data_IF_602445150285
#
_entry.id   IF_602445150285
#
_cell.length_a   1.000
_cell.length_b   1.000
_cell.length_c   1.000
_cell.angle_alpha   90.00
_cell.angle_beta   90.00
_cell.angle_gamma   90.00
#
_symmetry.space_group_name_H-M   'P 1'
#
loop_
_entity.id
_entity.type
_entity.pdbx_description
1 polymer ?
#
# COMPACT_ATOMS: atom_id res chain seq x y z
N UNK A 1 -16.15 -0.57 10.57
CA UNK A 1 -14.98 -1.53 11.08
C UNK A 1 -14.54 -2.87 10.38
N UNK A 2 -13.24 -2.71 9.93
CA UNK A 2 -13.07 -3.72 9.28
C UNK A 2 -13.55 -5.16 10.18
N UNK A 3 -14.73 -6.04 9.50
CA UNK A 3 -15.05 -6.92 9.60
C UNK A 3 -13.88 -8.62 9.91
N UNK A 4 -12.95 -8.70 10.12
CA UNK A 4 -11.73 -9.46 10.58
C UNK A 4 -12.20 -10.85 11.48
N UNK A 5 -12.69 -12.13 10.96
CA UNK A 5 -12.97 -13.13 12.00
C UNK A 5 -11.76 -12.99 13.50
N UNK A 6 -12.64 -13.25 14.58
CA UNK A 6 -11.92 -13.06 15.85
C UNK A 6 -10.65 -13.90 16.14
N UNK A 7 -10.64 -14.74 15.08
CA UNK A 7 -9.60 -15.77 15.24
C UNK A 7 -8.20 -15.24 14.56
N UNK A 8 -8.27 -14.44 14.00
CA UNK A 8 -7.02 -13.20 13.30
C UNK A 8 -7.09 -12.38 14.08
N UNK A 9 -7.92 -12.06 15.58
CA UNK A 9 -7.25 -11.31 16.30
C UNK A 9 -5.42 -11.21 16.76
N UNK A 10 -4.86 -10.16 16.93
CA UNK A 10 -3.61 -10.15 17.65
C UNK A 10 -3.18 -8.84 18.65
N UNK A 11 -3.74 -8.17 18.19
CA UNK A 11 -3.80 -6.54 19.45
C UNK A 11 -2.85 -6.10 19.94
N UNK A 12 -1.78 -6.54 19.52
CA UNK A 12 -0.69 -6.52 20.26
C UNK A 12 0.11 -4.93 19.56
N UNK A 13 0.29 -4.25 20.65
CA UNK A 13 1.02 -2.60 20.54
C UNK A 13 2.51 -3.12 20.17
N UNK A 14 3.04 -2.38 18.94
CA UNK A 14 4.68 -1.67 18.55
C UNK A 14 4.93 -1.01 18.76
N UNK A 15 6.30 -0.68 19.42
CA UNK A 15 7.08 0.15 19.72
C UNK A 15 7.35 0.78 18.41
N UNK A 16 7.28 2.10 18.09
CA UNK A 16 7.40 2.61 16.92
C UNK A 16 8.98 2.91 16.73
N UNK A 17 9.70 2.97 17.61
CA UNK A 17 11.58 2.68 17.56
C UNK A 17 12.00 0.82 17.01
N UNK A 18 11.08 0.04 17.17
CA UNK A 18 11.49 -0.89 16.21
C UNK A 18 12.05 -0.82 14.89
N UNK A 19 11.22 0.19 14.00
CA UNK A 19 11.32 0.71 13.15
C UNK A 19 12.25 1.51 12.28
N UNK A 20 13.10 2.00 13.40
CA UNK A 20 13.85 3.35 12.43
C UNK A 20 15.53 3.26 13.66
N UNK A 21 15.31 1.98 14.71
CA UNK A 21 16.28 1.98 15.37
C UNK A 21 17.39 1.09 14.82
N UNK A 22 17.33 0.18 13.81
CA UNK A 22 18.11 -0.92 13.50
C UNK A 22 18.60 -0.77 11.64
N UNK A 23 17.96 0.17 11.53
CA UNK A 23 18.55 0.35 9.74
C UNK A 23 19.38 1.58 9.69
N UNK A 24 19.96 1.45 8.53
CA UNK A 24 19.94 2.74 8.10
C UNK A 24 18.98 3.83 7.34
N UNK A 25 18.11 4.62 8.85
CA UNK A 25 16.69 5.62 8.16
C UNK A 25 17.59 6.80 8.22
N UNK A 26 17.18 7.58 7.33
CA UNK A 26 18.01 9.16 7.16
C UNK A 26 16.99 10.26 8.61
N UNK A 27 17.92 10.87 9.32
CA UNK A 27 17.19 11.78 10.00
C UNK A 27 15.99 12.34 10.10
N UNK A 28 15.32 12.23 8.67
CA UNK A 28 14.72 12.91 8.26
C UNK A 28 13.65 12.16 8.55
N UNK A 29 13.81 10.92 7.75
CA UNK A 29 12.63 9.96 7.72
C UNK A 29 12.35 9.61 9.27
N UNK A 30 12.82 9.37 10.32
CA UNK A 30 12.86 9.05 11.34
C UNK A 30 12.41 10.10 12.17
N UNK A 31 12.50 11.72 11.71
CA UNK A 31 11.51 12.84 12.45
C UNK A 31 10.14 12.39 11.76
N UNK A 32 9.91 12.40 10.00
CA UNK A 32 8.67 11.94 9.80
C UNK A 32 7.69 10.85 10.62
N UNK A 33 8.10 9.78 10.85
CA UNK A 33 7.95 8.63 11.70
C UNK A 33 7.30 8.61 13.03
N UNK A 34 8.20 9.53 13.71
CA UNK A 34 7.93 9.70 15.09
C UNK A 34 6.85 10.71 15.23
N UNK A 35 6.35 12.12 14.20
CA UNK A 35 5.89 13.19 13.85
C UNK A 35 4.65 12.99 13.38
N UNK A 36 4.45 12.00 12.46
CA UNK A 36 2.80 11.37 11.69
C UNK A 36 1.94 10.40 12.33
N UNK A 37 3.09 9.70 12.91
CA UNK A 37 2.75 8.01 13.90
C UNK A 37 2.27 8.62 15.45
N UNK A 38 1.35 8.24 15.78
CA UNK A 38 0.61 8.18 17.63
C UNK A 38 1.07 7.03 17.70
N UNK A 39 0.75 6.09 17.13
CA UNK A 39 0.55 4.50 17.77
C UNK A 39 0.40 3.41 16.43
N UNK A 40 1.21 2.21 16.70
CA UNK A 40 1.25 1.09 16.10
C UNK A 40 0.54 0.23 16.86
N UNK A 41 -0.55 -0.53 16.09
CA UNK A 41 -0.94 -1.98 16.61
C UNK A 41 -0.93 -3.07 15.46
N UNK A 42 -0.18 -4.10 15.79
CA UNK A 42 -0.55 -5.34 15.06
C UNK A 42 -1.83 -5.55 15.49
N UNK A 43 -2.97 -5.22 14.44
CA UNK A 43 -4.19 -5.78 15.04
C UNK A 43 -4.74 -7.02 14.62
N UNK A 44 -4.45 -7.35 13.54
CA UNK A 44 -4.91 -8.96 12.61
C UNK A 44 -3.37 -9.72 12.15
N UNK A 45 -3.34 -10.91 12.43
CA UNK A 45 -2.77 -11.85 11.45
C UNK A 45 -3.96 -12.73 10.51
N UNK A 46 -3.64 -12.70 9.41
CA UNK A 46 -4.37 -13.22 8.39
C UNK A 46 -3.76 -14.80 7.84
N UNK A 47 -3.91 -15.77 8.31
CA UNK A 47 -2.89 -16.99 7.67
C UNK A 47 -4.71 -18.39 6.93
N UNK A 48 -3.88 -18.98 6.49
CA UNK A 48 -4.20 -20.22 6.20
C UNK A 48 -5.26 -20.72 8.04
N UNK A 49 -4.46 -20.62 8.61
CA UNK A 49 -5.13 -21.19 10.21
C UNK A 49 -5.94 -20.46 10.64
N UNK A 50 -5.87 -19.00 10.81
CA UNK A 50 -6.42 -18.07 11.35
C UNK A 50 -7.44 -17.78 10.55
N UNK A 51 -7.70 -17.78 9.51
CA UNK A 51 -9.11 -17.68 8.56
C UNK A 51 -9.98 -18.98 7.48
N UNK A 52 -8.74 -20.35 8.34
CA UNK A 52 -9.94 -21.48 8.15
C UNK A 52 -9.82 -21.51 6.27
N UNK A 53 -8.88 -21.23 5.45
CA UNK A 53 -8.72 -21.47 4.01
C UNK A 53 -7.48 -21.92 3.82
N UNK A 54 -7.91 -22.68 2.41
CA UNK A 54 -6.78 -23.24 2.29
C UNK A 54 -4.92 -22.42 2.17
N UNK A 55 -3.73 -22.93 2.26
CA UNK A 55 -2.33 -22.52 2.35
C UNK A 55 -2.46 -21.55 0.76
N UNK A 56 -2.18 -20.34 0.66
CA UNK A 56 -1.31 -19.83 -0.80
C UNK A 56 -0.07 -20.31 -1.18
N UNK A 57 0.55 -20.70 -2.17
CA UNK A 57 1.90 -20.85 -2.63
C UNK A 57 2.02 -19.02 -2.67
N UNK A 58 2.14 -18.15 -2.73
CA UNK A 58 2.94 -16.97 -2.42
C UNK A 58 2.59 -15.95 -1.33
N UNK A 59 1.40 -16.23 -0.90
CA UNK A 59 0.66 -15.46 0.43
C UNK A 59 0.81 -16.40 1.27
N UNK A 60 1.51 -16.77 2.41
CA UNK A 60 1.41 -17.14 3.60
C UNK A 60 0.87 -16.68 4.23
N UNK A 61 1.07 -15.60 5.10
CA UNK A 61 0.55 -14.46 6.02
C UNK A 61 -0.01 -12.89 5.04
N UNK A 62 -0.96 -12.87 5.68
CA UNK A 62 -1.38 -10.59 6.04
C UNK A 62 -1.27 -10.51 6.64
N UNK A 63 -0.37 -9.19 7.29
CA UNK A 63 -0.31 -9.00 8.82
C UNK A 63 -1.19 -7.52 8.83
N UNK A 64 -1.99 -7.01 9.44
CA UNK A 64 -2.89 -5.89 9.55
C UNK A 64 -2.44 -5.02 10.61
N UNK A 65 -1.70 -3.94 10.47
CA UNK A 65 -1.52 -2.36 10.85
C UNK A 65 -2.01 -1.59 11.12
N UNK A 66 -2.81 -1.56 11.93
CA UNK A 66 -3.37 -0.24 12.47
C UNK A 66 -2.17 0.71 13.09
N UNK A 67 -2.23 2.01 12.35
CA UNK A 67 -1.70 3.45 12.43
C UNK A 67 -2.47 4.46 12.48
N UNK A 68 -2.19 4.88 14.40
CA UNK A 68 -3.13 6.20 14.54
C UNK A 68 -2.45 7.02 14.20
N UNK A 69 -2.74 8.54 13.54
CA UNK A 69 -2.02 9.33 13.15
C UNK A 69 -1.52 10.27 13.97
N UNK A 70 -1.05 11.39 14.28
CA UNK A 70 -0.82 12.71 14.64
C UNK A 70 -0.83 13.53 14.07
N UNK A 71 -1.10 13.33 12.63
CA UNK A 71 -1.45 14.05 11.53
C UNK A 71 -2.35 13.99 10.39
N UNK A 72 -3.10 14.70 9.91
CA UNK A 72 -4.23 14.33 8.67
C UNK A 72 -3.69 13.10 7.67
N UNK A 73 -2.29 13.36 7.53
CA UNK A 73 -1.66 13.05 6.40
C UNK A 73 -0.69 12.23 6.83
N UNK A 74 0.03 11.02 6.50
CA UNK A 74 0.92 10.18 6.24
C UNK A 74 1.81 9.95 5.21
N UNK A 75 3.09 10.45 5.35
CA UNK A 75 4.14 10.44 4.38
C UNK A 75 4.52 8.92 3.63
N UNK A 76 4.16 8.33 2.62
CA UNK A 76 4.04 6.79 2.03
C UNK A 76 5.67 6.45 2.40
N UNK A 77 6.99 7.09 2.78
CA UNK A 77 7.80 6.58 2.63
C UNK A 77 7.90 5.80 4.26
N UNK A 78 7.13 6.58 5.05
CA UNK A 78 6.94 6.29 6.47
C UNK A 78 6.02 4.44 6.24
N UNK A 79 5.66 4.53 5.29
CA UNK A 79 4.65 3.06 4.77
C UNK A 79 5.68 2.09 4.57
N UNK A 80 6.22 2.94 3.74
CA UNK A 80 7.14 2.04 3.08
C UNK A 80 8.56 1.20 3.99
N UNK A 81 8.87 2.51 4.81
CA UNK A 81 9.81 1.74 5.77
C UNK A 81 9.29 0.74 6.60
N UNK A 82 7.82 0.70 7.05
CA UNK A 82 7.69 -0.35 7.92
C UNK A 82 7.33 -1.93 7.11
N UNK A 83 6.71 -1.42 5.62
CA UNK A 83 6.58 -2.68 4.67
C UNK A 83 8.09 -3.44 4.39
N UNK A 84 9.21 -2.81 4.19
CA UNK A 84 10.41 -3.51 3.87
C UNK A 84 10.66 -4.44 4.98
N UNK A 85 10.31 -3.84 6.21
CA UNK A 85 10.80 -4.87 7.23
C UNK A 85 10.61 -6.05 7.17
N UNK A 86 9.08 -6.29 7.22
CA UNK A 86 8.27 -7.21 7.24
C UNK A 86 7.95 -8.16 6.28
N UNK A 87 8.38 -9.65 6.68
CA UNK A 87 8.80 -10.30 5.49
C UNK A 87 7.32 -11.04 4.60
N UNK A 88 6.36 -10.30 5.19
CA UNK A 88 5.04 -10.60 4.67
C UNK A 88 4.25 -9.94 4.11
N UNK A 89 2.99 -10.29 3.36
CA UNK A 89 1.71 -8.73 2.92
C UNK A 89 1.51 -8.21 3.83
N UNK A 90 1.34 -6.85 3.88
CA UNK A 90 1.04 -6.05 5.10
C UNK A 90 -0.25 -5.02 4.17
N UNK A 91 -1.10 -4.92 5.28
CA UNK A 91 -2.67 -4.16 5.18
C UNK A 91 -2.17 -3.40 5.99
N UNK A 92 -2.24 -2.09 5.83
CA UNK A 92 -1.96 -1.12 6.80
C UNK A 92 -3.28 -0.10 6.94
N UNK A 93 -4.01 -0.34 8.23
CA UNK A 93 -5.61 0.59 8.13
C UNK A 93 -4.85 1.78 9.05
N UNK A 94 -5.02 2.84 8.21
CA UNK A 94 -4.90 4.05 8.91
C UNK A 94 -5.96 4.74 9.59
N UNK A 95 -5.73 5.39 10.89
CA UNK A 95 -6.63 6.44 11.65
C UNK A 95 -6.68 7.69 11.81
N UNK A 96 -6.83 8.90 11.53
CA UNK A 96 -7.03 10.16 11.92
C UNK A 96 -7.68 10.30 12.55
N UNK A 97 -7.86 11.72 13.10
CA UNK A 97 -8.49 12.03 14.43
C UNK A 97 -9.91 12.65 13.56
N UNK A 98 -10.73 12.81 14.07
CA UNK A 98 -12.31 12.86 13.46
C UNK A 98 -12.59 11.36 13.13
N UNK A 99 -12.28 10.38 13.26
CA UNK A 99 -13.15 8.68 13.33
C UNK A 99 -12.81 8.17 11.71
N UNK A 100 -12.01 9.30 11.07
CA UNK A 100 -11.50 8.21 9.48
C UNK A 100 -10.70 7.58 9.63
N UNK A 101 -10.79 6.73 8.27
CA UNK A 101 -9.49 5.48 8.10
C UNK A 101 -9.43 5.70 6.85
N UNK A 102 -8.30 5.06 6.30
CA UNK A 102 -8.23 4.57 4.82
C UNK A 102 -7.09 3.44 5.13
N UNK A 103 -7.48 2.68 3.95
CA UNK A 103 -6.86 1.34 3.39
C UNK A 103 -5.67 1.80 2.73
N UNK A 104 -3.77 0.85 3.29
CA UNK A 104 -3.34 0.73 2.11
C UNK A 104 -2.97 -0.51 2.45
N UNK A 105 -2.73 -1.07 0.78
CA UNK A 105 -1.79 -2.49 0.72
C UNK A 105 -0.95 -1.99 -0.19
N UNK A 106 1.00 -2.64 -0.44
CA UNK A 106 1.69 -2.41 -1.65
C UNK A 106 1.94 -3.67 -2.22
N UNK A 107 1.68 -3.99 -3.58
CA UNK A 107 2.38 -4.59 -4.61
C UNK A 107 3.97 -5.01 -3.86
N UNK A 108 3.92 -6.32 -3.55
CA UNK A 108 5.20 -7.07 -3.47
C UNK A 108 5.35 -8.14 -4.28
N UNK A 109 7.03 -8.57 -5.00
CA UNK A 109 7.06 -9.77 -5.76
C UNK A 109 8.58 -10.24 -5.00
N UNK A 110 8.64 -11.23 -5.26
CA UNK A 110 9.58 -12.26 -4.77
C UNK A 110 10.62 -11.39 -5.47
N UNK A 111 12.09 -11.16 -4.73
CA UNK A 111 12.99 -10.67 -5.43
C UNK A 111 13.88 -11.91 -6.11
N UNK A 112 14.20 -11.77 -7.28
CA UNK A 112 14.89 -12.53 -8.34
C UNK A 112 16.51 -13.05 -7.81
N UNK A 113 17.16 -12.13 -6.63
CA UNK A 113 18.35 -12.31 -6.14
C UNK A 113 18.07 -13.71 -4.96
N UNK A 114 17.15 -14.66 -5.11
CA UNK A 114 17.52 -15.52 -3.93
C UNK A 114 17.08 -15.29 -2.22
N UNK A 115 17.19 -13.79 -2.26
CA UNK A 115 16.61 -13.55 -0.70
C UNK A 115 15.45 -13.23 -0.36
N UNK A 116 15.00 -13.84 0.72
CA UNK A 116 13.62 -13.62 1.04
C UNK A 116 12.61 -12.37 1.00
N UNK A 117 13.54 -11.21 0.39
CA UNK A 117 13.32 -10.13 0.64
C UNK A 117 12.41 -9.73 -0.39
N UNK A 118 11.25 -9.03 -0.24
CA UNK A 118 10.48 -8.53 -0.93
C UNK A 118 10.05 -6.76 -1.94
N UNK A 119 10.04 -7.25 -3.24
CA UNK A 119 10.32 -5.81 -3.95
C UNK A 119 9.32 -5.01 -4.04
N UNK A 120 9.47 -4.19 -3.24
CA UNK A 120 7.85 -2.63 -3.67
C UNK A 120 7.98 -2.23 -4.52
N UNK A 121 6.64 -2.45 -5.27
CA UNK A 121 6.52 -1.91 -6.83
C UNK A 121 5.56 -0.75 -6.25
N UNK A 122 3.93 -1.49 -6.19
CA UNK A 122 3.65 0.16 -5.63
C UNK A 122 2.25 0.06 -4.62
N UNK A 123 2.46 0.69 -4.45
CA UNK A 123 0.87 1.48 -2.94
C UNK A 123 -0.24 1.91 -3.54
N UNK A 124 -1.26 1.41 -3.17
CA UNK A 124 -2.81 1.79 -3.33
C UNK A 124 -3.29 1.96 -2.48
N UNK A 125 -4.08 3.13 -2.35
CA UNK A 125 -5.04 3.10 -0.91
C UNK A 125 -6.64 3.40 -1.86
N UNK A 126 -7.36 3.13 -0.50
CA UNK A 126 -8.57 3.88 -0.66
C UNK A 126 -8.67 5.38 0.06
N UNK A 127 -10.10 6.17 -0.40
CA UNK A 127 -10.45 7.27 -0.17
C UNK A 127 -10.22 7.39 1.67
N UNK A 128 -10.12 8.49 2.17
CA UNK A 128 -10.21 8.83 3.65
C UNK A 128 -11.99 8.69 3.92
N UNK A 129 -12.67 8.00 5.01
CA UNK A 129 -14.25 7.75 4.92
C UNK A 129 -14.23 7.43 6.22
N UNK A 130 -15.08 7.43 7.22
CA UNK A 130 -15.54 7.04 8.30
C UNK A 130 -15.08 5.55 8.52
N UNK A 131 -14.67 5.40 9.99
CA UNK A 131 -13.67 3.93 10.05
C UNK A 131 -14.81 3.05 9.95
N UNK A 132 -16.23 3.49 10.33
CA UNK A 132 -17.38 2.29 9.96
C UNK A 132 -18.08 2.02 8.81
N UNK A 133 -17.37 2.60 8.05
CA UNK A 133 -17.85 2.69 6.66
C UNK A 133 -16.86 1.85 5.77
N UNK A 134 -15.41 1.86 6.39
CA UNK A 134 -14.69 0.90 5.72
C UNK A 134 -14.49 -0.78 5.87
N UNK A 135 -15.73 -1.32 4.88
CA UNK A 135 -15.05 -2.25 4.91
C UNK A 135 -14.62 -3.31 3.88
N UNK A 136 -14.22 -4.78 3.65
CA UNK A 136 -13.60 -5.44 3.23
C UNK A 136 -14.35 -6.78 2.85
N UNK A 137 -14.67 -7.18 1.27
CA UNK A 137 -15.19 -8.34 1.02
C UNK A 137 -13.51 -9.41 1.35
N UNK A 138 -14.21 -10.69 2.02
CA UNK A 138 -12.97 -11.72 3.09
C UNK A 138 -12.95 -13.31 2.09
N UNK A 139 -13.62 -13.15 0.99
CA UNK A 139 -14.33 -14.44 0.48
C UNK A 139 -12.71 -14.84 -0.22
N UNK A 140 -12.38 -15.89 -0.29
CA UNK A 140 -11.64 -16.72 -0.76
C UNK A 140 -11.48 -17.95 -0.58
N UNK A 141 -11.04 -19.06 -1.48
CA UNK A 141 -10.31 -20.31 -0.99
C UNK A 141 -9.04 -20.35 -0.50
N UNK A 142 -8.34 -19.82 -0.84
CA UNK A 142 -6.99 -19.95 -0.35
C UNK A 142 -6.30 -18.42 0.18
N UNK A 143 -5.53 -17.90 0.56
CA UNK A 143 -4.66 -17.05 0.97
C UNK A 143 -4.30 -16.43 -0.72
N UNK A 144 -3.87 -16.79 -1.28
CA UNK A 144 -3.61 -16.18 -2.31
C UNK A 144 -4.58 -14.89 -3.03
N UNK A 145 -5.70 -15.79 -3.31
CA UNK A 145 -7.14 -15.29 -3.51
C UNK A 145 -7.31 -14.35 -3.17
N UNK A 146 -7.48 -14.38 -1.32
CA UNK A 146 -7.30 -13.50 -0.34
C UNK A 146 -6.80 -12.29 -0.45
N UNK A 147 -5.78 -12.18 -0.74
CA UNK A 147 -4.62 -11.45 -1.02
C UNK A 147 -4.83 -10.92 -2.21
N UNK A 148 -5.62 -11.37 -2.97
CA UNK A 148 -5.81 -10.85 -4.65
C UNK A 148 -7.00 -10.27 -4.73
N UNK A 149 -7.76 -10.46 -3.71
CA UNK A 149 -9.12 -9.79 -3.41
C UNK A 149 -9.16 -8.71 -2.79
N UNK A 150 -9.03 -8.64 -1.92
CA UNK A 150 -8.20 -7.52 -0.99
C UNK A 150 -7.41 -5.90 -1.87
N UNK A 151 -6.51 -6.84 -2.53
CA UNK A 151 -5.99 -5.73 -3.19
C UNK A 151 -6.81 -5.26 -4.72
N UNK A 152 -7.82 -5.85 -5.22
CA UNK A 152 -8.69 -5.48 -6.49
C UNK A 152 -9.44 -4.43 -5.84
N UNK A 153 -10.09 -4.91 -4.36
CA UNK A 153 -10.95 -3.84 -3.79
C UNK A 153 -10.55 -2.59 -3.72
N UNK A 154 -9.40 -2.35 -3.06
CA UNK A 154 -8.44 -1.21 -2.79
C UNK A 154 -7.94 -0.33 -4.47
N UNK A 155 -7.39 -1.00 -5.10
CA UNK A 155 -6.45 -1.05 -6.23
C UNK A 155 -7.93 -0.01 -7.15
N UNK A 156 -9.58 -0.54 -7.28
CA UNK A 156 -10.29 -0.43 -8.04
C UNK A 156 -11.00 1.16 -8.07
N UNK A 157 -10.53 1.56 -6.28
CA UNK A 157 -11.12 2.94 -6.27
C UNK A 157 -9.45 3.85 -6.42
N UNK A 158 -8.50 3.19 -6.51
CA UNK A 158 -7.68 4.04 -7.00
C UNK A 158 -6.98 4.14 -8.60
N UNK A 159 -7.63 3.26 -9.12
CA UNK A 159 -7.63 3.22 -10.78
C UNK A 159 -9.38 3.17 -11.40
N UNK A 160 -9.36 4.48 -11.66
CA UNK A 160 -10.66 4.64 -12.15
C UNK A 160 -10.59 3.58 -13.53
N UNK A 161 -10.25 2.49 -13.67
CA UNK A 161 -10.04 1.35 -14.53
C UNK A 161 -10.69 0.45 -14.68
N UNK A 162 -12.15 -0.24 -15.01
CA UNK A 162 -12.48 -2.04 -14.42
C UNK A 162 -12.46 -2.90 -15.21
N UNK A 163 -10.67 -2.57 -15.72
CA UNK A 163 -10.29 -3.61 -16.17
C UNK A 163 -9.68 -4.37 -15.35
N UNK A 164 -8.72 -3.89 -14.49
CA UNK A 164 -7.38 -4.76 -13.32
C UNK A 164 -7.90 -5.60 -12.34
N UNK A 165 -7.93 -7.43 -13.11
CA UNK A 165 -8.01 -8.51 -12.75
C UNK A 165 -7.66 -9.00 -11.19
N UNK A 166 -6.14 -8.34 -11.00
CA UNK A 166 -5.08 -8.16 -9.98
C UNK A 166 -4.43 -6.59 -9.42
N UNK A 167 -3.45 -6.58 -8.19
CA UNK A 167 -2.63 -5.87 -7.90
C UNK A 167 -1.68 -5.91 -9.27
N UNK A 168 -1.53 -6.96 -9.33
CA UNK A 168 -0.12 -6.92 -11.16
C UNK A 168 -0.59 -6.29 -12.11
N UNK A 169 -1.68 -6.38 -12.67
CA UNK A 169 -2.59 -6.10 -13.95
C UNK A 169 -2.71 -4.12 -13.69
N UNK A 170 -2.98 -3.84 -12.32
CA UNK A 170 -3.19 -2.44 -11.63
C UNK A 170 -1.97 -1.86 -11.68
N UNK A 171 -0.90 -2.56 -11.73
CA UNK A 171 0.37 -2.30 -11.29
C UNK A 171 0.99 -1.93 -12.70
N UNK A 172 1.04 -2.83 -13.55
CA UNK A 172 1.15 -2.45 -15.21
C UNK A 172 0.44 -1.57 -15.75
N UNK A 173 -0.85 -1.15 -15.42
CA UNK A 173 -1.82 -0.10 -15.90
C UNK A 173 -0.91 1.07 -15.64
N UNK A 174 -0.73 1.24 -14.55
CA UNK A 174 -0.85 2.31 -13.75
C UNK A 174 1.40 2.94 -14.62
N UNK A 175 1.78 1.84 -14.45
CA UNK A 175 3.16 1.99 -14.85
C UNK A 175 3.03 2.57 -16.81
N UNK A 176 1.51 1.99 -17.44
CA UNK A 176 1.58 2.41 -18.78
C UNK A 176 1.14 3.64 -18.96
N UNK A 177 0.23 4.03 -17.83
CA UNK A 177 -0.42 4.99 -18.11
C UNK A 177 0.33 6.63 -17.83
N UNK A 178 1.87 5.99 -16.60
CA UNK A 178 2.81 7.28 -16.62
C UNK A 178 3.46 7.26 -17.54
N UNK A 179 4.03 6.12 -18.34
CA UNK A 179 4.49 6.04 -19.35
C UNK A 179 3.99 7.53 -20.56
N UNK A 180 2.82 7.06 -20.60
CA UNK A 180 2.48 7.62 -22.00
C UNK A 180 1.97 8.92 -21.11
N UNK A 181 1.72 9.40 -19.59
CA UNK A 181 1.81 10.91 -19.62
C UNK A 181 3.19 11.66 -19.86
N UNK A 182 4.17 10.81 -19.35
CA UNK A 182 5.52 11.49 -19.80
C UNK A 182 5.91 11.59 -21.29
N UNK A 183 5.51 10.62 -22.30
CA UNK A 183 5.87 10.72 -23.43
C UNK A 183 4.73 12.17 -24.23
N UNK A 184 3.43 12.15 -23.28
CA UNK A 184 2.91 13.75 -24.22
C UNK A 184 3.42 14.62 -23.21
N UNK A 185 3.96 14.50 -22.20
CA UNK A 185 4.85 16.03 -21.53
C UNK A 185 6.32 15.79 -22.57
N UNK A 186 6.77 15.20 -22.94
CA UNK A 186 7.92 15.65 -23.63
C UNK A 186 7.49 16.06 -25.04
N UNK A 187 6.51 15.38 -26.26
CA UNK A 187 5.45 15.69 -27.23
C UNK A 187 5.21 17.45 -27.10
N UNK A 188 4.29 17.25 -26.07
CA UNK A 188 3.94 19.01 -25.88
C UNK A 188 5.20 19.67 -25.55
N UNK A 189 6.34 19.44 -25.44
CA UNK A 189 7.50 20.09 -25.20
C UNK A 189 8.29 20.98 -26.42
N UNK A 190 8.14 19.55 -26.80
CA UNK A 190 8.69 19.57 -28.64
C UNK A 190 7.99 20.88 -29.09
N UNK A 191 6.87 20.39 -28.83
CA UNK A 191 5.71 21.68 -30.16
C UNK A 191 5.84 22.42 -29.99
N UNK A 192 6.34 22.93 -28.36
CA UNK A 192 6.61 24.55 -27.97
C UNK A 192 7.18 24.47 -28.26
N UNK A 193 8.32 23.80 -28.31
CA UNK A 193 10.21 24.79 -29.09
C UNK A 193 9.62 25.12 -30.29
N UNK A 194 9.22 23.91 -30.89
CA UNK A 194 9.18 24.41 -32.77
C UNK A 194 8.57 25.70 -32.98
N UNK A 195 7.15 25.90 -32.34
CA UNK A 195 6.37 27.07 -32.72
C UNK A 195 7.23 28.32 -32.06
N UNK A 196 8.41 28.15 -30.64
CA UNK A 196 8.71 29.33 -30.83
C UNK A 196 9.87 29.77 -31.63
N UNK A 197 10.54 28.75 -31.95
CA UNK A 197 11.34 28.68 -33.40
C UNK A 197 10.84 28.98 -34.68
N UNK A 198 9.48 29.07 -35.03
CA UNK A 198 8.53 29.50 -36.45
C UNK A 198 8.62 30.87 -36.09
N UNK A 199 8.13 31.19 -34.90
CA UNK A 199 8.12 32.90 -34.58
C UNK A 199 9.32 33.94 -34.88
N UNK A 200 10.43 33.41 -34.50
CA UNK A 200 11.59 33.51 -34.35
C UNK A 200 12.42 33.89 -36.08
N UNK A 201 11.93 33.47 -37.09
CA UNK A 201 12.39 32.89 -38.51
C UNK A 201 11.06 34.19 -39.53
N UNK A 202 10.02 34.36 -38.52
CA UNK A 202 9.16 35.70 -39.56
C UNK A 202 9.68 36.96 -38.75
#
# INVERSE_FOLDING_TARGET
MLNFPKTTEFGRRIPKQKFYEHLDVTPELRRMFVDQVKLITWQNKLSAQTMNLAPGQTVTEIEVFRLRLQKQEIDPSVLRLMDKQIPYHILFLLERDGGEGQIWISYKEASQTGSNAFQLRQAYHTDWVPLDDLTLELHALDMDGLYKSIGRQIARDAIAAPAAESLKDAVEQTQEKEKLQWQIKQLKAKMKKEKQLGKQME
#
